data_IF_321690181640
#
_entry.id   IF_321690181640
#
_cell.length_a   1.000
_cell.length_b   1.000
_cell.length_c   1.000
_cell.angle_alpha   90.00
_cell.angle_beta   90.00
_cell.angle_gamma   90.00
#
_symmetry.space_group_name_H-M   'P 1'
#
loop_
_entity.id
_entity.type
_entity.pdbx_description
1 polymer ?
#
# COMPACT_ATOMS: atom_id res chain seq x y z
N UNK A 1 25.47 -90.71 -90.84
CA UNK A 1 24.35 -89.70 -91.67
C UNK A 1 23.31 -89.84 -90.80
N UNK A 2 22.93 -89.25 -89.63
CA UNK A 2 20.82 -89.25 -89.21
C UNK A 2 20.27 -88.24 -90.50
N UNK A 3 19.24 -89.38 -90.46
CA UNK A 3 18.25 -89.29 -91.33
C UNK A 3 17.37 -88.32 -91.24
N UNK A 4 17.49 -86.95 -91.61
CA UNK A 4 16.41 -86.34 -91.01
C UNK A 4 14.82 -86.35 -91.19
N UNK A 5 14.80 -87.29 -91.81
CA UNK A 5 13.19 -87.95 -92.71
C UNK A 5 12.79 -88.70 -91.95
N UNK A 6 13.31 -88.75 -90.79
CA UNK A 6 12.82 -89.99 -89.71
C UNK A 6 12.63 -89.28 -88.44
N UNK A 7 11.65 -88.68 -87.65
CA UNK A 7 11.12 -88.34 -86.48
C UNK A 7 11.61 -89.18 -85.53
N UNK A 8 12.29 -88.73 -84.38
CA UNK A 8 12.03 -89.71 -83.59
C UNK A 8 11.21 -89.93 -82.22
N UNK A 9 10.51 -91.47 -82.27
CA UNK A 9 10.08 -91.77 -82.00
C UNK A 9 10.26 -91.51 -80.37
N UNK A 10 9.30 -90.57 -79.42
CA UNK A 10 9.31 -90.37 -78.13
C UNK A 10 8.62 -89.69 -77.71
N UNK A 11 8.02 -89.50 -76.44
CA UNK A 11 7.21 -88.69 -75.57
C UNK A 11 8.01 -87.54 -75.74
N UNK A 12 7.85 -86.16 -76.24
CA UNK A 12 8.30 -85.01 -75.79
C UNK A 12 7.57 -84.15 -74.57
N UNK A 13 8.11 -84.17 -73.62
CA UNK A 13 7.59 -83.31 -72.14
C UNK A 13 7.09 -82.12 -72.60
N UNK A 14 6.02 -81.71 -72.28
CA UNK A 14 5.49 -80.32 -72.79
C UNK A 14 5.88 -79.08 -72.74
N UNK A 15 6.95 -78.52 -72.08
CA UNK A 15 7.59 -77.49 -71.33
C UNK A 15 8.67 -77.39 -70.82
N UNK A 16 10.28 -76.76 -71.05
CA UNK A 16 10.92 -76.42 -70.62
C UNK A 16 10.95 -75.23 -70.13
N UNK A 17 10.70 -75.36 -68.71
CA UNK A 17 10.90 -74.49 -67.22
C UNK A 17 12.30 -74.67 -66.72
N UNK A 18 13.18 -73.51 -67.13
CA UNK A 18 14.16 -73.91 -66.56
C UNK A 18 14.12 -73.02 -65.00
N UNK A 19 15.45 -73.82 -64.10
CA UNK A 19 15.32 -73.21 -62.70
C UNK A 19 15.80 -71.86 -62.47
N UNK A 20 16.62 -71.01 -63.75
CA UNK A 20 16.77 -69.47 -63.94
C UNK A 20 15.66 -68.72 -63.92
N UNK A 21 14.52 -69.28 -64.90
CA UNK A 21 12.93 -68.68 -64.88
C UNK A 21 12.14 -68.47 -63.67
N UNK A 22 12.61 -69.37 -63.04
CA UNK A 22 11.67 -69.25 -61.64
C UNK A 22 12.94 -68.24 -60.26
N UNK A 23 14.35 -68.13 -60.83
CA UNK A 23 14.77 -67.05 -59.74
C UNK A 23 15.13 -65.94 -60.35
N UNK A 24 14.51 -65.70 -61.67
CA UNK A 24 14.30 -64.35 -62.36
C UNK A 24 13.02 -63.36 -61.93
N UNK A 25 12.24 -64.23 -61.21
CA UNK A 25 11.22 -64.40 -60.76
C UNK A 25 10.13 -62.63 -61.19
N UNK A 26 10.67 -62.15 -62.45
CA UNK A 26 10.40 -61.09 -62.96
C UNK A 26 9.75 -61.69 -64.57
N UNK A 27 9.86 -62.73 -65.03
CA UNK A 27 9.75 -63.34 -66.16
C UNK A 27 8.06 -63.25 -66.28
N UNK A 28 7.53 -62.70 -66.30
CA UNK A 28 5.91 -62.03 -66.17
C UNK A 28 5.72 -61.16 -65.69
N UNK A 29 5.35 -59.55 -66.96
CA UNK A 29 5.41 -58.48 -66.43
C UNK A 29 4.54 -58.21 -65.14
N UNK A 30 5.19 -57.63 -64.13
CA UNK A 30 4.52 -57.25 -62.94
C UNK A 30 3.92 -56.07 -63.25
N UNK A 31 2.31 -56.23 -63.27
CA UNK A 31 1.51 -54.71 -63.31
C UNK A 31 1.93 -53.86 -62.39
N UNK A 32 2.24 -52.58 -62.51
CA UNK A 32 2.43 -51.59 -61.25
C UNK A 32 0.98 -51.23 -60.73
N UNK A 33 1.17 -51.06 -59.78
CA UNK A 33 -0.43 -50.72 -58.65
C UNK A 33 -0.86 -49.58 -59.09
N UNK A 34 -1.87 -49.25 -59.48
CA UNK A 34 -2.96 -48.39 -59.71
C UNK A 34 -2.78 -47.12 -58.88
N UNK A 35 -2.47 -45.70 -59.75
CA UNK A 35 -2.13 -44.97 -58.53
C UNK A 35 -3.68 -44.43 -57.21
N UNK A 36 -4.88 -44.86 -58.33
CA UNK A 36 -5.97 -44.60 -57.48
C UNK A 36 -6.13 -45.35 -55.94
N UNK A 37 -5.76 -46.75 -56.30
CA UNK A 37 -5.88 -48.04 -55.24
C UNK A 37 -4.39 -47.03 -54.66
N UNK A 38 -3.82 -47.16 -54.79
CA UNK A 38 -2.12 -47.08 -54.38
C UNK A 38 -2.27 -46.33 -52.55
N UNK A 39 -2.99 -45.41 -52.49
CA UNK A 39 -3.07 -45.14 -51.21
C UNK A 39 -3.59 -46.17 -50.21
N UNK A 40 -4.62 -47.19 -50.13
CA UNK A 40 -4.87 -48.20 -49.60
C UNK A 40 -4.55 -48.81 -49.46
N UNK A 41 -3.48 -48.94 -50.24
CA UNK A 41 -2.53 -50.66 -50.43
C UNK A 41 -1.47 -50.55 -49.64
N UNK A 42 -1.29 -52.15 -48.98
CA UNK A 42 -0.15 -52.36 -47.73
C UNK A 42 1.26 -51.91 -48.47
N UNK A 43 1.40 -52.23 -50.08
CA UNK A 43 2.72 -51.70 -50.11
C UNK A 43 3.34 -50.35 -49.90
N UNK A 44 2.25 -49.13 -49.85
CA UNK A 44 2.06 -47.63 -49.38
C UNK A 44 3.06 -47.71 -48.17
N UNK A 45 2.77 -48.61 -46.95
CA UNK A 45 2.87 -48.91 -45.69
C UNK A 45 4.38 -49.38 -45.35
N UNK A 46 4.32 -50.10 -46.58
CA UNK A 46 6.24 -50.87 -46.34
C UNK A 46 7.05 -50.26 -47.17
N UNK A 47 6.87 -48.77 -47.75
CA UNK A 47 8.37 -48.06 -48.52
C UNK A 47 9.09 -47.84 -47.64
N UNK A 48 10.06 -48.22 -47.59
CA UNK A 48 11.41 -47.69 -46.72
C UNK A 48 11.55 -46.04 -47.21
N UNK A 49 11.67 -45.49 -45.90
CA UNK A 49 12.33 -44.32 -45.85
C UNK A 49 11.38 -43.17 -46.10
N UNK A 50 9.68 -43.52 -46.42
CA UNK A 50 8.93 -42.52 -46.26
C UNK A 50 7.92 -42.12 -45.66
N UNK A 51 7.46 -41.07 -45.01
CA UNK A 51 6.82 -40.49 -44.21
C UNK A 51 5.01 -41.24 -44.59
N UNK A 52 4.48 -42.48 -43.78
CA UNK A 52 3.54 -43.04 -44.07
C UNK A 52 2.26 -42.13 -43.31
N UNK A 53 1.42 -41.40 -44.88
CA UNK A 53 0.20 -40.64 -44.65
C UNK A 53 -0.68 -41.76 -44.46
N UNK A 54 -2.04 -41.45 -43.30
CA UNK A 54 -3.09 -41.91 -42.90
C UNK A 54 -4.23 -41.66 -44.62
N UNK A 55 -4.88 -43.12 -44.56
CA UNK A 55 -4.93 -43.05 -46.27
C UNK A 55 -6.16 -42.40 -46.25
N UNK A 56 -7.11 -42.12 -45.30
CA UNK A 56 -8.21 -40.35 -45.54
C UNK A 56 -7.98 -39.69 -46.22
N UNK A 57 -6.20 -38.80 -45.85
CA UNK A 57 -6.06 -37.73 -45.50
C UNK A 57 -4.54 -37.96 -46.78
N UNK A 58 -4.37 -38.88 -47.54
CA UNK A 58 -3.01 -38.89 -48.29
C UNK A 58 -3.37 -38.57 -49.63
N UNK A 59 -4.62 -38.06 -49.75
CA UNK A 59 -5.17 -36.74 -50.81
C UNK A 59 -4.68 -35.47 -50.65
N UNK A 60 -5.07 -35.49 -49.43
CA UNK A 60 -4.94 -33.45 -48.81
C UNK A 60 -3.59 -33.19 -49.89
N UNK A 61 -3.09 -31.96 -49.97
CA UNK A 61 -2.17 -31.25 -49.44
C UNK A 61 -1.51 -30.72 -48.44
N UNK A 62 -0.29 -30.84 -48.05
CA UNK A 62 0.52 -30.83 -47.10
C UNK A 62 0.25 -29.00 -46.89
N UNK A 63 -0.04 -28.80 -45.59
CA UNK A 63 0.15 -27.49 -45.63
C UNK A 63 1.72 -26.98 -45.66
N UNK A 64 1.90 -25.55 -46.08
CA UNK A 64 3.20 -24.85 -46.45
C UNK A 64 3.66 -23.55 -45.83
N UNK A 65 4.75 -23.49 -45.19
CA UNK A 65 4.85 -22.22 -44.73
C UNK A 65 5.14 -22.71 -43.13
N UNK A 66 5.77 -21.24 -42.39
CA UNK A 66 6.45 -21.35 -40.94
C UNK A 66 5.25 -21.78 -40.30
N UNK A 67 5.05 -22.86 -39.44
CA UNK A 67 4.67 -23.69 -38.59
C UNK A 67 4.40 -22.55 -36.93
N UNK A 68 4.50 -21.73 -36.68
CA UNK A 68 4.41 -20.78 -35.34
C UNK A 68 3.44 -19.57 -35.30
N UNK A 69 3.51 -19.14 -34.22
CA UNK A 69 2.78 -17.48 -33.93
C UNK A 69 3.41 -16.71 -34.61
N UNK A 70 2.91 -16.04 -35.94
CA UNK A 70 3.73 -14.76 -36.34
C UNK A 70 3.34 -13.60 -35.22
N UNK A 71 4.17 -12.99 -34.62
CA UNK A 71 4.18 -11.91 -33.62
C UNK A 71 4.32 -10.57 -34.10
N UNK A 72 4.07 -10.40 -35.33
CA UNK A 72 3.84 -9.37 -36.44
C UNK A 72 2.25 -9.02 -36.83
N UNK A 73 1.18 -8.24 -36.35
CA UNK A 73 0.33 -7.80 -36.63
C UNK A 73 0.07 -7.53 -37.84
N UNK A 74 -0.08 -8.55 -38.72
CA UNK A 74 -0.46 -7.69 -40.03
C UNK A 74 -1.28 -6.87 -40.70
N UNK A 75 -0.87 -5.60 -40.48
CA UNK A 75 -1.65 -4.61 -40.40
C UNK A 75 -0.82 -3.57 -38.90
N UNK A 76 -0.04 -4.09 -38.60
CA UNK A 76 0.51 -3.36 -37.30
C UNK A 76 0.18 -1.74 -37.20
N UNK A 77 0.12 -1.60 -35.80
CA UNK A 77 -0.48 0.26 -35.61
C UNK A 77 1.34 0.33 -35.32
N UNK A 78 1.17 1.62 -36.45
CA UNK A 78 2.35 2.31 -36.65
C UNK A 78 2.67 3.46 -35.45
N UNK A 79 3.42 3.44 -34.96
CA UNK A 79 3.53 5.01 -33.91
C UNK A 79 3.09 6.06 -34.62
N UNK A 80 3.50 6.40 -35.88
CA UNK A 80 3.31 7.42 -36.06
C UNK A 80 1.77 7.70 -36.88
N UNK A 81 0.60 6.86 -36.89
CA UNK A 81 -0.96 6.96 -37.02
C UNK A 81 -1.29 7.28 -35.39
N UNK A 82 -0.42 7.09 -34.18
CA UNK A 82 -0.60 7.44 -33.06
C UNK A 82 -0.32 8.46 -32.70
N UNK A 83 0.71 8.96 -33.25
CA UNK A 83 1.09 10.34 -32.65
C UNK A 83 0.25 11.55 -33.85
N UNK A 84 0.48 10.90 -34.71
CA UNK A 84 -0.21 12.04 -36.40
C UNK A 84 -1.60 12.53 -35.31
N UNK A 85 -1.86 13.39 -34.68
CA UNK A 85 -3.39 13.58 -34.64
C UNK A 85 -4.18 14.51 -35.38
N UNK A 86 -3.54 15.43 -36.42
CA UNK A 86 -4.13 16.01 -37.25
C UNK A 86 -3.88 16.10 -38.65
N UNK A 87 -4.72 16.03 -39.60
CA UNK A 87 -4.25 16.41 -41.04
C UNK A 87 -3.17 17.29 -41.54
N UNK A 88 -2.45 17.29 -42.24
CA UNK A 88 -1.04 17.43 -43.06
C UNK A 88 -2.02 19.14 -43.90
N UNK A 89 -2.86 18.96 -44.23
CA UNK A 89 -3.39 20.17 -45.02
C UNK A 89 -4.78 20.76 -44.70
N UNK A 90 -4.28 21.88 -45.06
CA UNK A 90 -4.77 23.37 -44.57
C UNK A 90 -6.89 22.85 -44.90
N UNK A 91 -7.13 22.31 -45.95
CA UNK A 91 -8.29 22.14 -46.44
C UNK A 91 -8.94 21.25 -45.30
N UNK A 92 -8.06 19.88 -44.79
CA UNK A 92 -8.52 18.89 -43.36
C UNK A 92 -8.78 19.89 -42.40
N UNK A 93 -7.46 21.03 -41.96
CA UNK A 93 -8.11 21.56 -40.64
C UNK A 93 -9.17 22.57 -40.64
N UNK A 94 -9.25 23.25 -41.87
CA UNK A 94 -10.68 24.05 -41.79
C UNK A 94 -11.88 23.45 -41.70
N UNK A 95 -11.66 22.21 -42.65
CA UNK A 95 -13.06 21.18 -42.34
C UNK A 95 -13.18 20.46 -41.03
N UNK A 96 -12.17 20.39 -40.16
CA UNK A 96 -12.06 19.96 -38.75
C UNK A 96 -12.64 21.10 -37.80
N UNK A 97 -12.35 22.54 -37.86
CA UNK A 97 -12.70 23.52 -37.65
C UNK A 97 -14.16 23.74 -37.92
N UNK A 98 -14.35 23.99 -39.09
CA UNK A 98 -15.60 23.84 -39.48
C UNK A 98 -16.97 23.28 -38.44
N UNK A 99 -16.33 21.51 -38.54
CA UNK A 99 -17.16 20.61 -38.02
C UNK A 99 -17.42 21.12 -36.25
N UNK A 100 -16.15 20.78 -36.09
CA UNK A 100 -16.31 21.72 -34.54
C UNK A 100 -16.70 22.97 -33.91
N UNK A 101 -17.15 23.73 -34.55
CA UNK A 101 -17.83 25.54 -34.88
C UNK A 101 -19.11 25.31 -33.88
N UNK A 102 -19.62 23.60 -34.22
CA UNK A 102 -20.69 23.67 -33.51
C UNK A 102 -20.55 23.22 -31.88
N UNK A 103 -19.53 23.23 -31.42
CA UNK A 103 -19.44 22.98 -29.92
C UNK A 103 -19.10 24.18 -28.86
N UNK A 104 -20.01 24.08 -28.19
CA UNK A 104 -20.00 25.28 -26.89
C UNK A 104 -18.94 25.96 -26.65
N UNK A 105 -17.80 25.24 -26.55
CA UNK A 105 -16.23 25.45 -26.15
C UNK A 105 -15.70 26.32 -27.60
N UNK A 106 -15.87 26.02 -28.39
CA UNK A 106 -15.05 26.60 -29.65
C UNK A 106 -16.05 28.00 -29.71
N UNK A 107 -17.61 28.03 -29.52
CA UNK A 107 -18.08 29.32 -29.80
C UNK A 107 -17.60 30.14 -28.24
N UNK A 108 -17.30 30.01 -27.31
CA UNK A 108 -16.85 30.38 -25.90
C UNK A 108 -15.92 30.89 -25.87
N UNK A 109 -14.94 30.34 -26.54
CA UNK A 109 -13.08 30.46 -26.06
C UNK A 109 -12.37 30.65 -27.54
N UNK A 110 -12.95 31.00 -28.22
CA UNK A 110 -12.20 31.70 -29.81
C UNK A 110 -10.84 32.63 -29.43
N UNK A 111 -9.88 31.58 -29.74
CA UNK A 111 -8.46 31.84 -29.56
C UNK A 111 -8.44 33.56 -30.29
N UNK A 112 -7.53 34.51 -29.35
CA UNK A 112 -7.56 35.70 -30.00
C UNK A 112 -8.92 36.71 -30.19
N UNK A 113 -9.99 36.14 -29.70
CA UNK A 113 -11.09 36.96 -30.16
C UNK A 113 -12.14 36.48 -28.63
N UNK A 114 -12.86 37.85 -28.06
CA UNK A 114 -13.51 37.20 -26.93
C UNK A 114 -15.20 36.31 -27.44
N UNK A 115 -16.10 36.34 -26.53
CA UNK A 115 -17.15 35.76 -26.73
C UNK A 115 -18.09 36.78 -27.44
N UNK A 116 -18.38 36.49 -28.82
CA UNK A 116 -19.39 36.48 -29.68
C UNK A 116 -20.76 36.28 -28.97
N UNK A 117 -21.85 36.75 -28.40
CA UNK A 117 -22.91 36.29 -27.98
C UNK A 117 -24.32 36.49 -28.93
N UNK A 118 -23.99 36.26 -29.97
CA UNK A 118 -24.60 36.93 -31.43
C UNK A 118 -25.47 38.12 -31.23
N UNK A 119 -25.89 39.02 -30.55
CA UNK A 119 -26.71 39.99 -30.48
C UNK A 119 -26.30 41.14 -31.62
N UNK A 120 -27.46 40.91 -32.21
CA UNK A 120 -28.21 42.45 -32.85
C UNK A 120 -27.71 43.68 -33.49
N UNK A 121 -26.36 44.42 -33.09
CA UNK A 121 -26.28 45.57 -32.75
C UNK A 121 -26.86 46.79 -33.41
N UNK A 122 -27.36 47.47 -33.65
CA UNK A 122 -28.28 48.79 -34.55
C UNK A 122 -27.09 49.26 -35.29
N UNK A 123 -27.10 49.23 -36.74
CA UNK A 123 -26.28 49.58 -37.73
C UNK A 123 -25.51 51.28 -37.31
N UNK A 124 -24.60 51.28 -37.48
CA UNK A 124 -23.20 52.30 -37.58
C UNK A 124 -22.71 52.46 -35.33
N UNK A 125 -23.34 51.35 -34.82
CA UNK A 125 -23.01 51.75 -33.44
C UNK A 125 -21.74 50.80 -33.08
N UNK A 126 -20.54 51.73 -32.86
CA UNK A 126 -19.16 50.78 -32.82
C UNK A 126 -18.13 51.34 -34.07
N UNK A 127 -18.76 51.59 -34.62
CA UNK A 127 -18.21 52.33 -36.18
C UNK A 127 -18.39 54.33 -36.22
N UNK A 128 -19.57 54.39 -36.37
CA UNK A 128 -20.14 55.88 -36.58
C UNK A 128 -20.34 56.12 -35.54
N UNK A 129 -20.80 55.66 -34.33
CA UNK A 129 -21.32 56.31 -33.12
C UNK A 129 -20.72 55.47 -32.23
N UNK A 130 -20.04 55.86 -31.31
CA UNK A 130 -19.46 55.45 -29.83
C UNK A 130 -20.29 54.55 -29.38
N UNK A 131 -20.14 53.97 -28.36
CA UNK A 131 -21.11 53.50 -27.20
C UNK A 131 -21.25 53.95 -26.09
N UNK A 132 -22.78 54.84 -25.77
CA UNK A 132 -23.01 55.31 -23.98
C UNK A 132 -23.59 56.19 -24.68
N UNK A 133 -24.22 57.28 -23.51
CA UNK A 133 -25.27 58.23 -23.97
C UNK A 133 -24.21 59.20 -24.03
N UNK A 134 -24.22 59.96 -25.13
CA UNK A 134 -23.68 61.33 -25.86
C UNK A 134 -23.83 62.14 -24.57
N UNK A 135 -23.23 63.49 -24.32
CA UNK A 135 -23.14 64.08 -23.59
C UNK A 135 -22.19 65.27 -24.46
N UNK A 136 -22.73 66.49 -24.92
CA UNK A 136 -22.05 67.46 -25.34
C UNK A 136 -21.63 68.17 -24.90
N UNK A 137 -20.11 67.60 -23.80
CA UNK A 137 -19.78 68.43 -23.17
C UNK A 137 -18.87 69.48 -23.35
N UNK A 138 -18.47 70.08 -24.69
CA UNK A 138 -17.28 70.70 -25.48
C UNK A 138 -18.12 71.84 -25.85
N UNK A 139 -19.68 71.38 -26.47
CA UNK A 139 -21.16 72.32 -26.92
C UNK A 139 -21.44 73.09 -25.69
N UNK A 140 -21.94 72.11 -24.56
CA UNK A 140 -22.47 73.48 -23.35
C UNK A 140 -21.06 73.59 -22.61
N UNK A 141 -19.95 73.49 -22.62
CA UNK A 141 -18.81 74.43 -21.96
C UNK A 141 -18.89 75.74 -23.03
N UNK A 142 -18.82 75.61 -24.38
CA UNK A 142 -19.22 76.62 -25.37
C UNK A 142 -20.15 77.70 -25.11
N UNK A 143 -21.35 77.12 -24.96
CA UNK A 143 -22.63 77.82 -24.94
C UNK A 143 -22.60 78.54 -23.42
N UNK A 144 -21.78 78.25 -22.21
CA UNK A 144 -21.45 79.37 -20.73
C UNK A 144 -22.96 79.41 -20.36
N UNK A 145 -23.47 78.74 -19.84
CA UNK A 145 -25.60 78.55 -19.64
C UNK A 145 -25.29 78.86 -18.29
N UNK A 146 -24.03 78.99 -17.30
CA UNK A 146 -23.66 79.12 -16.21
C UNK A 146 -23.65 80.13 -15.91
N UNK A 147 -22.94 81.04 -17.24
CA UNK A 147 -23.21 82.40 -17.04
C UNK A 147 -24.11 83.31 -17.16
N UNK A 148 -25.41 82.76 -17.53
CA UNK A 148 -26.63 83.86 -17.63
C UNK A 148 -27.52 83.20 -16.22
N UNK A 149 -27.13 82.20 -16.20
CA UNK A 149 -28.11 82.03 -14.97
C UNK A 149 -27.37 82.15 -13.43
N UNK A 150 -25.99 82.77 -13.29
CA UNK A 150 -25.19 83.30 -12.38
C UNK A 150 -25.47 84.80 -12.22
N UNK A 151 -25.44 85.29 -13.47
CA UNK A 151 -25.69 86.98 -13.87
C UNK A 151 -26.68 87.19 -14.50
N UNK A 152 -28.00 86.83 -14.23
CA UNK A 152 -29.20 87.14 -15.12
C UNK A 152 -29.09 88.67 -15.34
N UNK A 153 -28.45 89.11 -16.49
CA UNK A 153 -28.28 90.31 -17.23
C UNK A 153 -29.85 90.12 -18.01
N UNK A 154 -30.36 89.46 -18.72
CA UNK A 154 -31.79 89.51 -19.38
C UNK A 154 -33.11 89.60 -18.39
N UNK A 155 -32.61 89.87 -17.18
CA UNK A 155 -33.78 90.81 -16.37
C UNK A 155 -33.20 92.06 -16.01
N UNK A 156 -34.36 92.76 -15.50
CA UNK A 156 -34.02 94.35 -15.01
C UNK A 156 -34.10 94.25 -13.52
N UNK A 157 -33.45 95.30 -12.74
CA UNK A 157 -33.34 95.46 -11.75
C UNK A 157 -34.40 95.72 -11.17
N UNK A 158 -35.04 94.88 -10.19
CA UNK A 158 -36.76 95.37 -9.37
C UNK A 158 -36.45 96.62 -8.27
N UNK A 159 -36.65 97.74 -8.12
CA UNK A 159 -36.88 98.79 -7.14
C UNK A 159 -38.14 99.54 -7.24
N UNK A 160 -39.57 98.79 -6.94
CA UNK A 160 -40.83 99.51 -6.66
C UNK A 160 -40.70 99.40 -5.23
N UNK A 161 -40.30 100.87 -5.01
CA UNK A 161 -40.43 101.41 -2.98
C UNK A 161 -41.98 100.99 -2.74
N UNK A 162 -43.25 100.62 -3.89
CA UNK A 162 -44.07 100.63 -2.24
C UNK A 162 -44.33 98.74 -2.61
N UNK A 163 -43.66 97.82 -2.99
CA UNK A 163 -43.39 96.77 -2.85
C UNK A 163 -42.14 96.54 -1.89
N UNK A 164 -41.25 97.41 -1.37
CA UNK A 164 -40.44 96.81 -0.91
C UNK A 164 -41.09 97.26 0.62
N UNK A 165 -42.19 98.17 1.15
CA UNK A 165 -42.64 98.67 2.05
C UNK A 165 -43.45 97.62 2.83
N UNK A 166 -44.46 96.91 1.45
CA UNK A 166 -45.27 95.48 1.98
C UNK A 166 -44.63 94.52 2.25
N UNK A 167 -43.09 94.70 1.86
CA UNK A 167 -42.23 93.22 2.24
C UNK A 167 -41.63 93.32 3.76
N UNK A 168 -41.27 94.60 3.92
CA UNK A 168 -40.75 94.69 5.64
C UNK A 168 -41.87 94.87 6.61
N UNK A 169 -42.99 94.97 6.07
CA UNK A 169 -44.46 94.56 6.85
C UNK A 169 -45.03 92.97 6.88
N UNK A 170 -44.96 92.68 6.01
CA UNK A 170 -45.32 91.28 5.72
C UNK A 170 -44.17 90.18 6.09
N UNK A 171 -43.40 90.21 5.90
CA UNK A 171 -41.85 89.34 6.17
C UNK A 171 -41.17 90.03 6.98
N UNK A 172 -41.33 90.93 7.59
CA UNK A 172 -40.24 91.77 8.32
C UNK A 172 -38.80 91.70 7.44
N UNK A 173 -38.79 91.90 6.17
CA UNK A 173 -37.51 92.22 5.10
C UNK A 173 -37.02 93.29 5.01
N UNK A 174 -35.90 93.85 6.13
CA UNK A 174 -35.19 94.89 6.58
C UNK A 174 -34.01 95.41 5.46
N UNK A 175 -33.71 96.26 4.88
CA UNK A 175 -32.68 96.72 4.62
C UNK A 175 -31.59 96.73 5.43
N UNK A 176 -30.27 96.91 4.89
CA UNK A 176 -29.07 96.41 6.64
C UNK A 176 -29.07 97.96 7.06
N UNK A 177 -28.98 98.16 8.49
CA UNK A 177 -28.95 99.19 9.13
C UNK A 177 -29.96 99.77 9.60
N UNK A 178 -31.65 99.56 9.04
CA UNK A 178 -32.69 99.74 9.27
C UNK A 178 -33.57 99.06 10.58
N UNK A 179 -33.82 99.95 11.37
CA UNK A 179 -33.98 99.55 12.55
C UNK A 179 -35.78 99.66 12.52
N UNK A 180 -35.96 97.97 13.57
CA UNK A 180 -37.66 97.63 12.91
C UNK A 180 -38.53 98.86 14.00
N UNK A 181 -39.00 99.41 12.97
CA UNK A 181 -40.12 100.54 13.49
C UNK A 181 -41.37 99.72 14.26
N UNK A 182 -42.20 99.80 14.88
CA UNK A 182 -42.84 99.03 16.17
C UNK A 182 -43.90 100.22 15.97
N UNK A 183 -44.29 101.34 15.29
CA UNK A 183 -45.14 102.40 15.16
C UNK A 183 -45.72 102.48 16.83
N UNK A 184 -44.92 102.24 18.08
CA UNK A 184 -45.18 102.73 19.16
C UNK A 184 -45.50 104.37 18.94
N UNK A 185 -46.39 104.76 19.89
CA UNK A 185 -47.22 106.14 20.59
C UNK A 185 -46.63 106.48 21.48
N UNK A 186 -44.94 106.65 21.45
CA UNK A 186 -44.12 107.60 22.35
C UNK A 186 -44.54 108.78 23.26
N UNK A 187 -45.27 109.61 22.36
CA UNK A 187 -45.83 110.43 22.89
C UNK A 187 -47.01 110.49 24.05
N UNK A 188 -47.21 109.31 24.35
CA UNK A 188 -48.28 109.20 25.19
C UNK A 188 -47.62 107.98 26.53
N UNK A 189 -46.53 107.67 26.68
CA UNK A 189 -45.64 107.22 27.33
C UNK A 189 -44.81 108.20 28.02
N UNK A 190 -45.02 109.38 27.54
CA UNK A 190 -44.19 110.42 28.11
C UNK A 190 -42.41 110.49 28.77
N UNK A 191 -42.44 109.78 27.06
CA UNK A 191 -40.77 109.34 27.18
C UNK A 191 -40.11 109.23 25.42
N UNK A 192 -39.17 109.63 25.91
CA UNK A 192 -38.39 109.85 24.41
C UNK A 192 -37.66 108.65 24.11
N UNK A 193 -37.68 108.52 23.07
CA UNK A 193 -36.69 107.01 23.02
C UNK A 193 -35.74 107.17 22.76
N UNK A 194 -34.85 108.04 22.80
CA UNK A 194 -33.56 108.43 22.43
C UNK A 194 -32.83 109.11 23.67
N UNK A 195 -33.49 109.65 24.86
CA UNK A 195 -32.61 110.23 25.49
C UNK A 195 -32.81 109.48 27.11
N UNK A 196 -34.16 108.78 27.27
CA UNK A 196 -34.64 108.64 29.21
C UNK A 196 -33.50 106.99 29.05
N UNK A 197 -32.92 107.08 30.24
CA UNK A 197 -32.35 105.88 30.45
C UNK A 197 -33.02 104.77 31.21
N UNK A 198 -33.66 103.78 30.51
CA UNK A 198 -34.43 102.82 30.97
C UNK A 198 -33.77 101.50 32.23
N UNK A 199 -34.40 101.01 32.93
CA UNK A 199 -33.94 99.91 33.58
C UNK A 199 -34.28 100.60 35.31
N UNK A 200 -34.62 99.58 36.40
CA UNK A 200 -34.44 99.51 38.18
C UNK A 200 -33.43 99.78 38.84
N UNK A 201 -33.56 100.07 39.67
CA UNK A 201 -32.26 100.15 41.02
C UNK A 201 -32.89 99.64 41.93
N UNK A 202 -31.60 99.15 42.54
CA UNK A 202 -31.89 98.43 43.93
C UNK A 202 -31.69 99.10 45.05
N UNK A 203 -32.11 98.72 45.95
CA UNK A 203 -32.74 99.65 47.08
C UNK A 203 -31.75 99.98 48.60
N UNK A 204 -31.24 98.39 48.63
CA UNK A 204 -29.97 98.30 49.79
C UNK A 204 -29.23 97.58 49.00
N UNK A 205 -27.55 98.22 49.33
CA UNK A 205 -26.53 97.46 48.83
C UNK A 205 -25.59 96.98 49.82
N UNK A 206 -25.09 95.29 50.16
CA UNK A 206 -24.74 94.41 50.73
C UNK A 206 -23.62 94.94 50.95
N UNK A 207 -22.63 95.56 52.45
CA UNK A 207 -21.31 95.67 52.58
C UNK A 207 -20.40 94.45 52.68
N UNK A 208 -19.27 94.08 52.03
CA UNK A 208 -18.31 93.56 52.23
C UNK A 208 -19.15 92.14 52.21
N UNK A 209 -19.80 92.21 51.06
CA UNK A 209 -20.49 90.31 51.01
C UNK A 209 -19.45 89.44 50.58
N UNK A 210 -18.78 89.91 49.57
CA UNK A 210 -17.13 89.46 49.42
C UNK A 210 -16.66 88.69 49.98
N UNK A 211 -16.05 89.78 51.08
CA UNK A 211 -14.96 88.84 52.32
C UNK A 211 -15.97 87.96 52.67
N UNK A 212 -17.07 88.09 53.26
CA UNK A 212 -18.03 87.08 54.21
C UNK A 212 -18.22 85.55 53.09
N UNK A 213 -18.32 86.00 51.71
CA UNK A 213 -18.16 84.65 51.04
C UNK A 213 -16.93 84.26 50.46
N UNK A 214 -15.56 85.06 50.94
CA UNK A 214 -14.18 84.37 50.51
C UNK A 214 -13.84 82.94 51.72
N UNK A 215 -14.26 83.90 53.03
CA UNK A 215 -14.26 82.93 54.25
C UNK A 215 -14.78 82.55 54.88
N UNK A 216 -15.70 81.42 54.66
CA UNK A 216 -16.87 80.88 55.09
C UNK A 216 -16.43 80.34 56.14
N UNK A 217 -14.86 79.66 56.18
CA UNK A 217 -14.57 78.64 58.07
C UNK A 217 -14.99 79.81 59.00
N UNK A 218 -14.35 81.17 58.75
CA UNK A 218 -14.74 82.28 60.02
C UNK A 218 -16.15 82.51 60.72
N UNK A 219 -17.12 81.92 59.42
CA UNK A 219 -18.66 82.06 60.14
C UNK A 219 -19.41 81.17 61.11
N UNK A 220 -19.41 81.73 62.10
CA UNK A 220 -20.00 80.81 63.04
C UNK A 220 -21.69 80.01 62.58
N UNK A 221 -22.17 80.59 61.26
CA UNK A 221 -23.36 79.70 61.43
C UNK A 221 -22.97 78.79 60.06
N UNK A 222 -21.48 78.32 59.42
CA UNK A 222 -21.19 77.68 58.64
C UNK A 222 -20.35 76.46 59.32
N UNK A 223 -20.49 76.19 60.09
CA UNK A 223 -19.29 75.13 61.10
C UNK A 223 -20.49 73.95 60.40
N UNK A 224 -19.48 72.44 60.05
CA UNK A 224 -20.16 71.19 59.84
C UNK A 224 -20.50 70.67 61.37
N UNK A 225 -21.24 70.38 61.06
CA UNK A 225 -21.53 68.64 62.19
C UNK A 225 -20.65 67.89 62.49
N UNK A 226 -20.23 67.59 63.53
CA UNK A 226 -19.24 67.05 64.46
C UNK A 226 -19.91 65.56 64.60
N UNK A 227 -21.29 65.34 64.99
CA UNK A 227 -21.53 64.13 65.55
C UNK A 227 -22.39 63.60 63.54
N UNK A 228 -22.12 62.69 62.89
CA UNK A 228 -22.95 61.83 62.06
C UNK A 228 -23.31 60.37 62.41
N UNK A 229 -24.68 59.70 61.71
CA UNK A 229 -25.31 58.65 61.94
C UNK A 229 -24.32 57.59 61.61
N UNK A 230 -23.67 56.83 62.41
CA UNK A 230 -22.87 55.70 61.75
C UNK A 230 -23.16 54.93 60.21
N UNK A 231 -23.97 55.00 60.39
CA UNK A 231 -24.15 54.13 58.39
C UNK A 231 -23.78 55.25 57.68
N UNK A 232 -23.98 56.73 58.03
CA UNK A 232 -23.73 57.53 56.36
C UNK A 232 -22.31 57.31 56.70
N UNK A 233 -21.32 57.59 57.84
CA UNK A 233 -20.04 57.69 57.98
C UNK A 233 -19.22 56.32 57.48
N UNK A 234 -19.68 55.19 57.46
CA UNK A 234 -19.21 53.94 56.84
C UNK A 234 -19.14 53.80 55.51
N UNK A 235 -20.68 54.72 54.85
CA UNK A 235 -20.68 54.89 53.62
C UNK A 235 -19.74 55.91 53.14
N UNK A 236 -19.32 57.07 53.90
CA UNK A 236 -18.31 57.85 53.35
C UNK A 236 -17.23 57.50 53.09
N UNK A 237 -16.59 56.97 54.45
CA UNK A 237 -15.57 55.93 54.26
C UNK A 237 -14.59 55.26 53.10
N UNK A 238 -15.91 54.61 52.46
CA UNK A 238 -15.81 53.80 51.34
C UNK A 238 -16.25 54.79 49.68
N UNK A 239 -17.14 55.56 50.14
CA UNK A 239 -17.31 56.38 48.71
C UNK A 239 -16.59 57.31 48.56
N UNK A 240 -15.84 58.12 49.49
CA UNK A 240 -14.66 59.16 49.41
C UNK A 240 -13.83 58.68 48.85
N UNK A 241 -12.71 59.56 48.46
CA UNK A 241 -11.48 59.57 47.85
C UNK A 241 -10.78 60.26 48.68
N UNK A 242 -9.50 59.62 48.91
CA UNK A 242 -8.62 60.58 50.18
C UNK A 242 -7.42 60.66 49.78
N UNK A 243 -6.60 61.42 49.58
CA UNK A 243 -5.54 62.28 49.46
C UNK A 243 -4.41 61.41 49.65
N UNK A 244 -3.64 60.69 49.45
CA UNK A 244 -2.05 59.43 49.59
C UNK A 244 -3.06 58.09 50.11
N UNK A 245 -4.47 57.64 49.84
CA UNK A 245 -4.59 56.52 50.54
C UNK A 245 -5.20 56.13 49.24
N UNK A 246 -4.61 55.04 48.54
CA UNK A 246 -6.03 54.01 47.34
C UNK A 246 -7.12 54.33 48.34
N UNK A 247 -8.45 54.28 46.99
CA UNK A 247 -9.61 54.39 47.05
C UNK A 247 -9.91 52.47 47.86
N UNK A 248 -10.65 52.82 49.26
CA UNK A 248 -11.45 51.59 50.20
C UNK A 248 -12.76 51.35 49.12
N UNK A 249 -12.81 50.05 48.23
CA UNK A 249 -13.52 48.81 48.13
C UNK A 249 -14.44 48.29 49.03
N UNK A 250 -14.42 48.33 50.28
CA UNK A 250 -15.10 47.27 51.13
C UNK A 250 -15.21 46.30 51.10
N UNK A 251 -14.24 45.31 50.45
CA UNK A 251 -13.89 43.98 50.71
C UNK A 251 -12.81 43.98 52.31
N UNK A 252 -14.17 43.14 52.84
CA UNK A 252 -13.64 43.09 54.10
C UNK A 252 -12.46 41.99 54.40
N UNK A 253 -12.41 41.89 55.60
CA UNK A 253 -11.50 41.21 56.33
C UNK A 253 -10.59 39.80 55.97
N UNK A 254 -9.48 39.33 55.32
CA UNK A 254 -9.63 38.43 54.10
C UNK A 254 -8.78 37.28 55.26
N UNK A 255 -8.19 37.84 56.20
CA UNK A 255 -7.98 36.67 57.63
C UNK A 255 -6.74 36.46 57.08
N UNK A 256 -5.94 37.59 56.33
CA UNK A 256 -4.31 37.63 55.61
C UNK A 256 -3.44 37.93 56.66
N UNK A 257 -2.11 37.19 56.76
CA UNK A 257 -1.10 37.91 57.31
C UNK A 257 -0.76 38.66 56.55
N UNK A 258 -0.34 39.98 57.31
CA UNK A 258 0.56 41.57 56.51
C UNK A 258 1.82 40.98 56.31
N UNK A 259 2.53 39.75 56.11
CA UNK A 259 3.81 39.48 55.40
C UNK A 259 3.14 38.59 53.75
N UNK A 260 1.95 38.13 54.06
CA UNK A 260 1.11 37.75 52.83
C UNK A 260 1.38 38.61 51.56
N UNK A 261 2.18 38.02 50.34
CA UNK A 261 2.05 38.54 49.01
C UNK A 261 1.06 38.02 48.15
N UNK A 262 0.05 39.00 47.84
CA UNK A 262 -0.63 39.34 46.89
C UNK A 262 -0.29 38.83 45.74
N UNK A 263 -1.27 38.13 44.70
CA UNK A 263 -0.46 37.91 43.40
C UNK A 263 -0.80 36.06 43.32
N UNK A 264 -0.76 35.63 42.26
CA UNK A 264 -0.80 34.24 41.64
C UNK A 264 1.03 33.94 41.94
N UNK A 265 0.97 32.76 42.81
CA UNK A 265 2.52 32.16 42.80
C UNK A 265 2.54 31.42 41.12
N UNK A 266 3.76 31.26 41.06
CA UNK A 266 3.97 30.65 39.56
C UNK A 266 3.81 29.13 39.56
N UNK A 267 4.13 28.60 40.87
CA UNK A 267 3.72 27.49 41.51
C UNK A 267 2.39 27.27 42.24
N UNK A 268 1.36 27.02 41.55
CA UNK A 268 -0.08 26.66 41.98
C UNK A 268 -0.38 25.90 42.62
N UNK A 269 0.23 24.48 42.24
CA UNK A 269 -0.07 23.29 42.11
C UNK A 269 1.51 22.78 43.41
N UNK A 270 1.22 21.48 44.07
CA UNK A 270 2.04 20.94 44.58
C UNK A 270 3.52 20.70 43.97
N UNK A 271 4.56 20.30 44.63
CA UNK A 271 6.13 20.38 43.99
C UNK A 271 5.54 19.24 42.73
N UNK A 272 5.89 20.17 41.59
CA UNK A 272 5.46 19.33 40.35
C UNK A 272 7.55 18.84 40.26
N UNK A 273 7.78 17.32 40.04
CA UNK A 273 9.21 16.80 39.77
C UNK A 273 9.91 17.50 38.32
N UNK A 274 11.26 18.10 38.97
CA UNK A 274 11.93 18.62 38.33
C UNK A 274 12.69 18.01 37.27
N UNK A 275 13.61 18.50 36.24
CA UNK A 275 13.80 18.27 35.19
C UNK A 275 14.42 16.75 35.16
N UNK A 276 15.85 16.47 36.30
CA UNK A 276 16.28 15.90 36.74
C UNK A 276 15.49 14.65 37.24
N UNK A 277 14.60 14.48 37.76
CA UNK A 277 13.52 13.89 38.71
C UNK A 277 12.69 12.89 37.12
N UNK A 278 12.81 14.29 36.16
CA UNK A 278 11.67 13.56 34.94
C UNK A 278 12.44 12.66 33.59
N UNK A 279 13.94 12.90 33.99
CA UNK A 279 14.80 12.68 32.86
C UNK A 279 15.02 11.09 33.18
N UNK A 280 15.54 10.98 34.47
CA UNK A 280 15.74 9.30 35.66
C UNK A 280 14.83 8.66 35.33
N UNK A 281 13.25 9.41 35.80
CA UNK A 281 11.77 8.58 35.25
C UNK A 281 12.35 7.49 36.90
N UNK A 282 10.43 6.94 37.30
CA UNK A 282 10.91 5.88 38.00
C UNK A 282 10.37 4.38 37.54
N UNK A 283 11.60 4.22 36.97
CA UNK A 283 11.15 2.46 36.33
C UNK A 283 11.55 1.39 37.49
N UNK A 284 10.68 0.66 37.58
CA UNK A 284 10.82 -0.88 37.80
C UNK A 284 11.98 -1.19 37.31
N UNK A 285 12.81 -2.34 38.12
CA UNK A 285 13.88 -3.27 37.74
C UNK A 285 13.33 -4.10 36.34
N UNK A 286 11.80 -4.28 36.01
CA UNK A 286 11.85 -5.16 35.16
C UNK A 286 11.29 -4.25 34.04
N UNK A 287 11.39 -3.15 34.32
CA UNK A 287 10.88 -1.63 32.74
C UNK A 287 12.58 -1.51 32.50
N UNK A 288 13.60 -1.30 33.57
CA UNK A 288 14.74 -1.05 32.93
C UNK A 288 15.32 -2.45 32.35
N UNK A 289 15.20 -3.37 32.34
CA UNK A 289 15.71 -4.38 31.79
C UNK A 289 15.25 -4.59 30.63
N UNK A 290 16.07 -4.94 29.71
CA UNK A 290 16.31 -4.70 27.95
C UNK A 290 15.24 -5.69 27.51
N UNK A 291 14.32 -5.16 26.42
CA UNK A 291 13.25 -6.38 25.60
C UNK A 291 13.77 -7.46 25.36
N UNK A 292 12.82 -8.58 25.87
CA UNK A 292 12.48 -9.71 26.15
C UNK A 292 12.86 -10.47 23.94
N UNK A 293 12.73 -9.49 23.34
CA UNK A 293 12.72 -10.44 21.78
C UNK A 293 13.94 -9.97 21.05
N UNK A 294 14.98 -9.01 21.85
CA UNK A 294 16.52 -9.20 21.69
C UNK A 294 17.73 -10.15 21.22
N UNK A 295 17.93 -10.61 20.10
CA UNK A 295 18.93 -11.85 19.41
C UNK A 295 17.56 -12.90 19.59
N UNK A 296 16.42 -13.15 19.94
CA UNK A 296 16.00 -14.16 19.68
C UNK A 296 14.65 -14.17 19.20
N UNK A 297 13.30 -14.61 18.56
CA UNK A 297 12.67 -14.65 18.10
C UNK A 297 11.94 -15.82 19.06
N UNK A 298 10.49 -14.62 19.64
CA UNK A 298 9.94 -15.43 21.15
C UNK A 298 8.26 -15.80 20.64
N UNK A 299 7.93 -15.36 18.76
CA UNK A 299 6.82 -15.65 18.58
C UNK A 299 7.05 -17.05 18.29
N UNK A 300 5.77 -17.38 18.93
CA UNK A 300 5.36 -18.86 18.64
C UNK A 300 5.57 -19.55 17.61
N UNK A 301 6.16 -20.50 16.77
CA UNK A 301 6.01 -21.62 15.60
C UNK A 301 7.39 -20.80 15.07
N UNK A 302 8.26 -19.98 15.57
CA UNK A 302 9.09 -19.44 15.45
C UNK A 302 10.66 -19.51 16.29
N UNK A 303 10.16 -19.74 17.54
CA UNK A 303 10.97 -19.68 18.78
C UNK A 303 12.46 -21.02 18.55
N UNK A 304 13.86 -20.61 18.59
CA UNK A 304 14.66 -21.05 18.41
C UNK A 304 14.75 -22.26 19.70
N UNK A 305 14.09 -22.47 20.21
CA UNK A 305 14.37 -23.31 21.10
C UNK A 305 13.56 -25.29 20.84
N UNK A 306 14.73 -26.27 20.75
CA UNK A 306 14.07 -27.44 20.68
C UNK A 306 13.31 -28.14 21.43
N UNK A 307 12.34 -29.24 21.29
CA UNK A 307 11.37 -29.49 22.06
C UNK A 307 12.91 -30.57 23.19
N UNK A 308 11.60 -30.35 24.08
CA UNK A 308 12.70 -31.18 25.18
C UNK A 308 12.81 -32.86 25.30
N UNK A 309 13.82 -32.97 24.65
CA UNK A 309 14.78 -34.37 24.56
C UNK A 309 14.77 -34.64 22.88
N UNK A 310 14.63 -33.64 22.22
CA UNK A 310 15.45 -33.52 20.75
C UNK A 310 16.60 -32.58 20.74
N UNK A 311 17.49 -32.68 21.81
CA UNK A 311 18.43 -31.28 22.17
C UNK A 311 19.44 -32.11 20.77
N UNK A 312 19.90 -32.84 20.90
CA UNK A 312 21.24 -33.09 20.06
C UNK A 312 20.67 -34.12 18.70
N UNK A 313 19.30 -33.86 18.70
CA UNK A 313 18.76 -34.46 17.22
C UNK A 313 18.84 -33.78 15.94
N UNK A 314 19.26 -34.35 14.94
CA UNK A 314 19.39 -33.16 13.70
C UNK A 314 17.97 -32.57 13.26
N UNK A 315 17.69 -31.90 12.65
CA UNK A 315 16.58 -31.26 12.44
C UNK A 315 16.25 -31.49 10.65
N UNK A 316 16.12 -33.06 10.00
CA UNK A 316 16.26 -33.02 8.75
C UNK A 316 15.79 -34.12 8.08
N UNK A 317 15.54 -34.87 7.21
CA UNK A 317 15.28 -35.83 6.74
C UNK A 317 16.70 -36.62 6.30
N UNK A 318 17.07 -37.51 7.10
CA UNK A 318 17.88 -38.37 6.55
C UNK A 318 18.39 -39.00 5.15
N UNK A 319 19.14 -39.07 4.17
CA UNK A 319 19.17 -39.46 3.04
C UNK A 319 19.12 -41.38 3.04
N UNK A 320 19.16 -41.89 4.20
CA UNK A 320 19.04 -43.57 4.56
C UNK A 320 17.82 -43.81 5.51
N UNK A 321 17.06 -43.65 5.38
CA UNK A 321 15.49 -43.80 5.95
C UNK A 321 15.65 -44.56 7.42
N UNK A 322 16.66 -44.99 8.00
CA UNK A 322 16.88 -45.99 8.92
C UNK A 322 15.38 -45.47 10.24
N UNK A 323 14.93 -44.09 9.94
CA UNK A 323 13.97 -43.49 11.08
C UNK A 323 12.86 -44.12 10.74
N UNK A 324 12.38 -44.93 9.65
CA UNK A 324 11.42 -45.39 8.94
C UNK A 324 10.81 -46.82 9.40
N UNK A 325 10.08 -47.13 9.61
CA UNK A 325 9.72 -48.75 9.48
C UNK A 325 9.29 -49.10 8.53
N UNK A 326 9.77 -50.64 7.74
CA UNK A 326 10.14 -50.89 6.74
C UNK A 326 8.30 -51.18 6.24
N UNK A 327 8.37 -51.03 5.36
CA UNK A 327 7.27 -51.52 5.18
C UNK A 327 6.81 -52.75 4.73
N UNK A 328 5.15 -53.13 4.85
CA UNK A 328 5.16 -55.00 4.67
C UNK A 328 5.30 -55.37 3.41
N UNK A 329 5.03 -54.33 2.07
CA UNK A 329 5.14 -54.85 0.99
C UNK A 329 5.64 -53.66 0.55
N UNK A 330 7.07 -53.77 -0.28
CA UNK A 330 7.47 -52.78 -0.85
C UNK A 330 7.07 -52.30 -2.53
N UNK A 331 6.52 -51.44 -2.38
CA UNK A 331 6.28 -50.57 -3.65
C UNK A 331 7.06 -51.19 -4.57
N UNK A 332 6.56 -50.85 -5.92
CA UNK A 332 7.22 -51.77 -7.41
C UNK A 332 8.40 -50.32 -7.78
N UNK A 333 7.77 -49.19 -7.71
CA UNK A 333 8.13 -47.60 -7.14
C UNK A 333 8.75 -47.30 -6.30
N UNK A 334 9.53 -47.88 -5.71
CA UNK A 334 9.81 -47.24 -4.29
C UNK A 334 11.26 -46.62 -4.33
N UNK A 335 11.82 -45.07 -4.46
CA UNK A 335 12.78 -44.63 -4.63
C UNK A 335 13.84 -44.47 -3.32
N UNK A 336 12.90 -44.72 -2.27
CA UNK A 336 14.00 -44.65 -0.78
C UNK A 336 14.69 -45.78 -0.62
N UNK A 337 16.11 -45.92 -0.10
CA UNK A 337 16.81 -46.87 0.93
C UNK A 337 16.29 -46.46 2.47
N UNK A 338 16.06 -48.12 2.82
CA UNK A 338 15.80 -47.68 4.07
C UNK A 338 16.85 -48.06 4.91
N UNK A 339 17.93 -48.50 4.75
CA UNK A 339 19.18 -48.92 5.26
C UNK A 339 19.85 -49.57 5.53
N UNK A 340 18.74 -51.46 4.35
CA UNK A 340 19.18 -52.53 4.39
C UNK A 340 19.31 -53.05 3.16
N UNK A 341 19.80 -52.41 1.85
CA UNK A 341 19.98 -52.16 0.64
C UNK A 341 21.43 -53.06 0.51
N UNK A 342 21.51 -54.11 -0.36
CA UNK A 342 23.26 -54.27 -0.29
C UNK A 342 23.94 -53.24 -1.15
N UNK A 343 25.31 -52.85 -1.07
CA UNK A 343 26.27 -52.24 -1.56
C UNK A 343 26.75 -52.64 -3.06
N UNK A 344 26.44 -51.52 -3.70
CA UNK A 344 26.64 -51.87 -5.20
C UNK A 344 27.99 -52.60 -5.48
N UNK A 345 29.24 -53.29 -4.77
CA UNK A 345 29.98 -54.39 -4.88
C UNK A 345 29.51 -55.65 -4.87
N UNK A 346 28.54 -55.71 -3.45
CA UNK A 346 28.04 -57.19 -3.22
C UNK A 346 27.34 -57.47 -4.24
N UNK A 347 26.00 -56.31 -4.66
CA UNK A 347 25.24 -56.79 -5.89
C UNK A 347 26.13 -57.06 -7.50
N UNK A 348 27.27 -56.56 -7.57
CA UNK A 348 28.18 -57.39 -8.68
C UNK A 348 28.37 -58.34 -8.35
N UNK A 349 28.94 -58.70 -7.17
CA UNK A 349 29.66 -60.17 -7.08
C UNK A 349 28.01 -60.73 -5.73
N UNK A 350 27.34 -61.28 -5.87
CA UNK A 350 26.35 -61.86 -5.07
C UNK A 350 26.67 -63.22 -4.50
N UNK A 351 26.30 -63.25 -3.08
CA UNK A 351 26.31 -64.69 -2.91
C UNK A 351 25.64 -65.61 -3.75
N UNK A 352 25.93 -66.81 -3.55
CA UNK A 352 25.91 -68.17 -4.06
C UNK A 352 24.21 -68.42 -4.01
N UNK A 353 23.83 -68.11 -2.37
CA UNK A 353 22.44 -68.01 -1.40
C UNK A 353 21.40 -67.27 -2.64
N UNK A 354 22.05 -65.52 -3.07
CA UNK A 354 20.77 -65.05 -3.89
C UNK A 354 20.29 -65.82 -4.73
N UNK A 355 21.26 -66.76 -6.20
CA UNK A 355 20.34 -67.79 -6.64
C UNK A 355 19.01 -68.46 -6.03
N UNK A 356 18.94 -69.09 -4.93
CA UNK A 356 18.31 -69.68 -4.25
C UNK A 356 16.87 -68.48 -3.55
N UNK A 357 16.70 -67.21 -4.03
CA UNK A 357 15.92 -66.24 -3.49
C UNK A 357 15.80 -66.40 -1.99
N UNK A 358 17.69 -66.07 -1.53
CA UNK A 358 18.12 -65.81 -0.09
C UNK A 358 18.21 -64.38 -0.02
N UNK A 359 17.82 -63.18 0.16
CA UNK A 359 18.11 -62.35 0.72
C UNK A 359 19.01 -61.82 1.52
N UNK A 360 19.99 -60.84 1.59
CA UNK A 360 21.44 -60.48 1.92
C UNK A 360 21.17 -59.98 4.05
N UNK A 361 19.35 -59.23 3.73
CA UNK A 361 19.20 -58.83 5.54
C UNK A 361 19.11 -60.36 6.06
N UNK A 362 18.45 -61.45 5.53
CA UNK A 362 18.37 -62.97 6.29
C UNK A 362 19.47 -63.89 6.78
N UNK A 363 20.89 -62.94 6.42
CA UNK A 363 22.16 -63.78 7.10
C UNK A 363 22.54 -62.47 7.98
N UNK A 364 22.29 -61.67 8.09
CA UNK A 364 22.43 -60.21 9.13
C UNK A 364 21.35 -60.28 10.38
N UNK A 365 20.26 -60.45 9.75
CA UNK A 365 19.38 -60.63 10.45
C UNK A 365 19.37 -61.82 12.32
N UNK A 366 19.57 -60.60 13.01
CA UNK A 366 20.01 -61.34 14.19
C UNK A 366 18.51 -62.24 14.82
N UNK A 367 18.83 -63.70 15.29
CA UNK A 367 18.16 -64.79 15.88
C UNK A 367 18.52 -65.23 17.00
N UNK A 368 17.29 -66.03 17.47
CA UNK A 368 17.45 -66.35 18.85
C UNK A 368 18.48 -68.00 18.42
N UNK A 369 19.09 -68.20 19.83
CA UNK A 369 19.52 -69.54 20.23
C UNK A 369 19.21 -70.61 19.38
N UNK A 370 17.94 -71.05 19.86
CA UNK A 370 17.29 -72.22 19.15
C UNK A 370 16.65 -72.45 17.83
N UNK A 371 16.50 -71.17 17.04
CA UNK A 371 16.47 -70.73 15.60
C UNK A 371 18.05 -71.17 15.12
N UNK A 372 18.85 -70.86 15.30
CA UNK A 372 19.99 -71.30 14.64
C UNK A 372 20.25 -72.94 15.22
N UNK A 373 20.03 -73.61 16.02
CA UNK A 373 20.36 -74.21 16.40
C UNK A 373 19.69 -75.62 15.82
N UNK A 374 18.14 -75.27 15.44
CA UNK A 374 17.11 -75.73 15.00
C UNK A 374 18.03 -75.73 12.87
N UNK A 375 18.21 -74.51 12.81
CA UNK A 375 18.76 -74.81 11.02
C UNK A 375 20.29 -75.58 11.19
N UNK A 376 21.00 -75.11 12.41
CA UNK A 376 21.74 -76.30 11.52
C UNK A 376 21.71 -77.74 12.03
N UNK A 377 21.04 -78.12 12.48
CA UNK A 377 20.56 -79.55 12.64
C UNK A 377 19.61 -79.94 11.09
N UNK A 378 18.74 -78.92 10.53
CA UNK A 378 18.28 -79.25 9.24
C UNK A 378 19.28 -78.65 8.48
N UNK A 379 20.19 -78.04 8.66
CA UNK A 379 21.51 -78.60 7.39
C UNK A 379 22.29 -79.43 6.91
N UNK A 380 21.87 -80.48 8.06
CA UNK A 380 22.88 -81.30 8.08
C UNK A 380 24.58 -81.12 8.39
N UNK A 381 24.62 -80.44 9.34
CA UNK A 381 26.21 -80.08 9.91
C UNK A 381 25.93 -80.70 11.17
N UNK A 382 26.67 -81.68 11.03
CA UNK A 382 26.79 -82.82 12.69
C UNK A 382 27.89 -81.98 13.45
N UNK A 383 27.29 -81.05 14.32
CA UNK A 383 28.13 -80.11 15.49
C UNK A 383 28.00 -80.95 16.78
N UNK A 384 28.62 -81.29 18.14
CA UNK A 384 28.80 -81.16 19.02
C UNK A 384 27.85 -80.17 19.90
N UNK A 385 27.31 -80.84 20.96
CA UNK A 385 26.38 -79.63 21.67
C UNK A 385 27.60 -78.96 21.96
N UNK A 386 28.76 -79.14 22.44
CA UNK A 386 30.08 -77.97 22.90
C UNK A 386 30.60 -77.21 21.99
N UNK A 387 30.67 -77.82 20.76
CA UNK A 387 31.70 -76.83 19.12
C UNK A 387 30.14 -76.05 19.18
N UNK A 388 28.74 -76.42 19.15
CA UNK A 388 27.89 -75.69 18.53
C UNK A 388 28.05 -74.04 19.76
N UNK A 389 27.85 -74.53 21.47
CA UNK A 389 27.96 -73.42 22.22
C UNK A 389 29.27 -72.48 22.36
N UNK A 390 30.33 -72.85 22.08
CA UNK A 390 31.83 -71.94 22.05
C UNK A 390 31.33 -71.63 20.85
N UNK A 391 31.33 -72.29 19.56
CA UNK A 391 30.73 -71.24 18.16
C UNK A 391 29.84 -70.02 18.60
N UNK A 392 28.47 -70.13 18.95
CA UNK A 392 27.44 -69.33 19.49
C UNK A 392 27.56 -68.57 20.73
N UNK A 393 28.66 -68.79 21.16
CA UNK A 393 29.04 -67.42 22.33
C UNK A 393 30.07 -66.50 21.84
N UNK A 394 30.99 -67.04 20.65
CA UNK A 394 32.12 -66.50 20.09
C UNK A 394 31.16 -65.44 19.23
N UNK A 395 30.36 -65.92 18.42
CA UNK A 395 29.01 -65.11 17.79
C UNK A 395 28.27 -63.89 18.02
N UNK A 396 27.59 -64.51 19.75
CA UNK A 396 27.10 -63.72 20.26
C UNK A 396 28.06 -62.37 21.11
N UNK A 397 28.90 -62.80 21.35
CA UNK A 397 30.15 -61.45 21.93
C UNK A 397 30.36 -60.93 20.70
N UNK A 398 30.32 -61.03 19.43
CA UNK A 398 30.89 -60.39 18.74
C UNK A 398 29.72 -59.57 18.05
N UNK A 399 28.38 -59.96 17.84
CA UNK A 399 27.37 -59.13 18.12
C UNK A 399 26.71 -58.52 18.87
N UNK A 400 27.18 -58.52 20.16
CA UNK A 400 26.87 -57.70 21.38
C UNK A 400 27.65 -56.87 21.38
N UNK A 401 28.87 -56.98 21.25
CA UNK A 401 30.37 -55.55 20.95
C UNK A 401 30.12 -54.96 19.98
N UNK A 402 29.37 -55.14 18.63
CA UNK A 402 29.14 -54.63 17.53
C UNK A 402 27.95 -53.76 17.74
N UNK A 403 27.02 -54.51 18.78
CA UNK A 403 25.77 -53.38 19.13
C UNK A 403 26.01 -51.97 20.00
N UNK A 404 27.23 -52.74 21.29
CA UNK A 404 27.41 -51.45 22.03
C UNK A 404 28.01 -50.66 21.36
N UNK A 405 29.05 -50.14 19.80
CA UNK A 405 30.08 -49.78 19.21
C UNK A 405 29.01 -48.62 18.68
N UNK A 406 27.80 -49.66 18.13
CA UNK A 406 26.71 -48.64 17.37
C UNK A 406 26.03 -47.79 17.90
N UNK A 407 25.29 -47.99 19.25
CA UNK A 407 23.83 -47.46 19.77
C UNK A 407 24.91 -46.97 21.05
N UNK A 408 25.86 -46.90 21.80
CA UNK A 408 26.61 -46.38 22.95
C UNK A 408 25.72 -46.60 24.15
N UNK A 409 24.82 -47.81 24.19
CA UNK A 409 23.60 -48.36 25.26
C UNK A 409 23.94 -49.76 25.31
N UNK A 410 24.55 -50.14 26.55
CA UNK A 410 24.96 -51.53 26.64
C UNK A 410 23.54 -52.21 27.37
N UNK A 411 22.59 -52.25 26.51
CA UNK A 411 21.03 -53.10 27.50
C UNK A 411 21.73 -54.70 27.92
N UNK A 412 21.77 -54.50 28.86
CA UNK A 412 22.61 -55.83 29.71
C UNK A 412 20.83 -56.94 30.46
N UNK A 413 19.68 -56.47 29.90
CA UNK A 413 18.64 -57.05 29.96
C UNK A 413 17.94 -58.12 28.80
N UNK A 414 18.77 -58.04 27.77
CA UNK A 414 18.11 -58.99 26.49
C UNK A 414 18.84 -59.95 26.53
N UNK A 415 18.24 -61.11 25.76
CA UNK A 415 18.09 -62.28 25.72
C UNK A 415 19.42 -62.52 24.38
N UNK A 416 20.56 -63.19 24.58
CA UNK A 416 22.07 -63.10 23.82
C UNK A 416 21.02 -63.47 22.27
N UNK A 417 21.85 -62.56 21.19
CA UNK A 417 21.47 -63.16 19.85
C UNK A 417 22.60 -62.93 18.66
N UNK A 418 22.14 -63.84 17.82
CA UNK A 418 23.60 -63.34 17.06
C UNK A 418 22.71 -63.57 15.10
N UNK A 419 23.39 -63.19 14.19
CA UNK A 419 23.38 -63.42 13.43
C UNK A 419 23.96 -64.39 12.33
N UNK A 420 23.49 -65.15 11.24
CA UNK A 420 23.84 -66.54 10.86
C UNK A 420 25.44 -66.62 10.62
N UNK A 421 25.36 -65.16 9.63
CA UNK A 421 26.97 -65.21 8.95
C UNK A 421 28.03 -64.89 9.76
N UNK A 422 27.90 -64.08 11.10
CA UNK A 422 28.86 -64.33 12.31
C UNK A 422 28.85 -66.12 12.91
N UNK A 423 27.92 -66.80 13.40
CA UNK A 423 28.32 -67.71 13.25
C UNK A 423 28.45 -68.79 12.49
N UNK A 424 28.46 -68.53 11.34
CA UNK A 424 29.22 -69.55 10.55
C UNK A 424 30.83 -69.09 10.36
N UNK A 425 31.47 -67.88 10.42
CA UNK A 425 32.30 -67.26 10.44
C UNK A 425 33.32 -67.67 11.87
N UNK A 426 32.22 -67.76 13.04
CA UNK A 426 32.99 -68.14 14.37
C UNK A 426 33.04 -69.56 14.40
N UNK A 427 32.19 -70.48 13.79
CA UNK A 427 32.52 -72.07 13.67
C UNK A 427 33.61 -72.00 13.04
N UNK A 428 33.42 -71.16 11.44
CA UNK A 428 34.69 -72.10 10.88
C UNK A 428 36.19 -71.55 11.27
N UNK A 429 36.11 -70.55 12.22
CA UNK A 429 37.19 -69.96 12.80
C UNK A 429 37.93 -70.68 13.49
N UNK A 430 36.76 -71.54 14.41
CA UNK A 430 37.02 -72.60 15.67
C UNK A 430 37.68 -73.74 14.80
N UNK A 431 37.05 -73.74 13.72
CA UNK A 431 36.86 -75.37 13.24
C UNK A 431 38.89 -75.29 12.86
N UNK A 432 39.21 -74.11 12.40
CA UNK A 432 40.63 -73.95 12.00
C UNK A 432 41.69 -73.98 12.33
N UNK A 433 41.34 -73.74 13.70
CA UNK A 433 42.41 -73.99 14.87
C UNK A 433 41.96 -75.43 15.22
N UNK A 434 40.95 -76.53 15.51
CA UNK A 434 41.11 -77.67 15.95
C UNK A 434 41.38 -78.77 14.82
N UNK A 435 40.88 -78.70 13.47
CA UNK A 435 41.24 -79.80 12.43
C UNK A 435 42.60 -79.76 12.41
N UNK A 436 42.99 -81.18 12.87
CA UNK A 436 44.02 -82.18 12.56
C UNK A 436 44.05 -82.51 11.05
N UNK A 437 44.52 -81.71 10.19
CA UNK A 437 44.72 -81.55 8.71
C UNK A 437 46.31 -82.62 8.39
N UNK A 438 47.00 -83.83 8.44
CA UNK A 438 47.76 -84.79 7.88
C UNK A 438 48.56 -84.01 6.90
N UNK A 439 49.58 -83.27 7.23
CA UNK A 439 50.19 -83.02 6.03
C UNK A 439 50.27 -83.50 4.52
N UNK A 440 49.99 -82.87 3.26
CA UNK A 440 50.04 -83.60 2.38
C UNK A 440 51.76 -83.98 2.15
N UNK A 441 52.37 -85.01 2.43
CA UNK A 441 53.43 -85.47 2.03
C UNK A 441 54.90 -84.42 2.45
#
# INVERSE_FOLDING_TARGET
MTQPQIPPAGIRNKFDESANDALTWSGGKRPQTPETIKKYRQSTVHEPGKIVRHPGLAGDPVPAGPFGVKTAAAGGQNITEAINTYPESELGRWKLEQAEAIYASSQREPLGHGYVRGHKVPAGLGTERPFGIAYDSRGKELARQAATVIFPTDKPAEEDPGIRNMYVRSHADYAPAEQRRRNYDWAKAGVDPVTHRFGAVEPNPERDGVRKAVQPTLDPSLQVPRVLPKLHEDYKATATDYLGKPRQLGTGDRCLPPTHTFGVPSMRKGREAGVAELMTGYYSPAEQEPDADLGKSLREGFRNQSKTGDEARSFGIPTIRTDLRLPRLRSVADPQNYGNESDAGQVLRPPLAADLGISDEQFVGLRPKEDIRQLVREAGLTLTDDEFDAAWALAADADSAGAAAATGITDTTAQPRACIDTFFRARHHLLAQTLRIPPPF
#
